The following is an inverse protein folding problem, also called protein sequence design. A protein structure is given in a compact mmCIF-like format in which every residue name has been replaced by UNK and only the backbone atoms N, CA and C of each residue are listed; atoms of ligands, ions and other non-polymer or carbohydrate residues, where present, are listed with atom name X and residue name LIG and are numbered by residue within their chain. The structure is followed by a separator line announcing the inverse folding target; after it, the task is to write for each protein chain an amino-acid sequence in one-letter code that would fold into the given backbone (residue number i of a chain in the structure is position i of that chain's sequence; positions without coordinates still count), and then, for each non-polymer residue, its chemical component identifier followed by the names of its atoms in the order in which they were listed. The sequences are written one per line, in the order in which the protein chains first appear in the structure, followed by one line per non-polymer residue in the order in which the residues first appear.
data_IF_781029041618
#
_entry.id   IF_781029041618
#
_cell.length_a   1.000
_cell.length_b   1.000
_cell.length_c   1.000
_cell.angle_alpha   90.00
_cell.angle_beta   90.00
_cell.angle_gamma   90.00
#
_symmetry.space_group_name_H-M   'P 1'
#
loop_
_entity.id
_entity.type
_entity.pdbx_description
1 polymer ?
#
# COMPACT_ATOMS: atom_id res chain seq x y z
N UNK A 1 6.02 -10.07 -8.87
CA UNK A 1 4.27 -10.46 -9.08
C UNK A 1 3.59 -9.20 -9.43
N UNK A 2 2.99 -9.33 -10.83
CA UNK A 2 1.95 -8.52 -10.81
C UNK A 2 0.17 -8.03 -9.99
N UNK A 3 0.26 -7.29 -9.31
CA UNK A 3 -0.96 -7.30 -8.36
C UNK A 3 -1.99 -7.01 -8.86
N UNK A 4 -3.14 -8.05 -8.72
CA UNK A 4 -4.29 -8.12 -9.76
C UNK A 4 -5.72 -8.10 -8.79
N UNK A 5 -7.10 -7.33 -9.35
CA UNK A 5 -7.94 -7.43 -8.81
C UNK A 5 -8.85 -8.54 -8.46
N UNK A 6 -8.21 -9.53 -9.36
CA UNK A 6 -9.13 -11.08 -9.31
C UNK A 6 -7.91 -12.04 -10.30
N UNK A 7 -7.54 -12.79 -10.41
CA UNK A 7 -7.81 -14.02 -8.76
C UNK A 7 -7.44 -13.24 -7.48
N UNK A 8 -7.55 -13.47 -6.24
CA UNK A 8 -7.16 -12.86 -5.03
C UNK A 8 -5.35 -13.43 -5.19
N UNK A 9 -4.58 -12.17 -4.84
CA UNK A 9 -3.29 -12.14 -4.63
C UNK A 9 -2.95 -11.55 -3.70
N UNK A 10 -2.41 -12.60 -2.60
CA UNK A 10 -2.52 -12.28 -1.46
C UNK A 10 -1.16 -12.01 -1.01
N UNK A 11 -0.50 -10.73 -0.41
CA UNK A 11 0.85 -10.18 0.14
C UNK A 11 1.44 -10.87 0.61
N UNK A 12 2.63 -10.63 -0.05
CA UNK A 12 4.00 -11.40 0.58
C UNK A 12 4.04 -11.40 2.35
N UNK A 13 4.47 -12.41 2.94
CA UNK A 13 4.71 -12.69 4.34
C UNK A 13 3.44 -12.27 5.01
N UNK A 14 1.99 -11.95 4.15
CA UNK A 14 1.02 -12.04 5.54
C UNK A 14 0.55 -13.22 5.64
N UNK A 15 0.50 -13.82 6.64
CA UNK A 15 -0.13 -15.50 7.29
C UNK A 15 -1.64 -15.59 6.74
N UNK A 16 -2.41 -16.45 6.38
CA UNK A 16 -3.51 -16.85 5.99
C UNK A 16 -4.14 -17.96 7.16
N UNK A 17 -5.32 -17.23 7.16
CA UNK A 17 -6.23 -17.77 8.70
C UNK A 17 -6.63 -19.58 8.45
N UNK A 18 -6.40 -19.79 8.68
CA UNK A 18 -7.05 -21.64 8.51
C UNK A 18 -8.40 -21.85 8.82
N UNK A 19 -8.87 -22.44 7.50
CA UNK A 19 -10.54 -22.34 7.31
C UNK A 19 -11.25 -22.62 8.18
N UNK A 20 -10.67 -23.58 9.29
CA UNK A 20 -11.29 -24.58 10.07
C UNK A 20 -11.84 -23.32 11.59
N UNK A 21 -10.43 -22.41 11.64
CA UNK A 21 -10.55 -20.67 12.04
C UNK A 21 -11.57 -19.98 11.45
N UNK A 22 -12.50 -19.93 10.48
CA UNK A 22 -12.95 -19.09 10.01
C UNK A 22 -14.41 -18.52 10.78
N UNK A 23 -14.40 -17.42 11.09
CA UNK A 23 -15.36 -16.69 12.49
C UNK A 23 -16.87 -16.06 11.35
N UNK A 24 -17.86 -15.93 12.03
CA UNK A 24 -18.67 -14.95 11.07
C UNK A 24 -18.73 -13.96 11.85
N UNK A 25 -18.52 -12.90 10.77
CA UNK A 25 -18.20 -11.40 10.92
C UNK A 25 -19.46 -10.73 11.93
N UNK A 26 -19.67 -9.93 12.34
CA UNK A 26 -20.63 -8.96 12.87
C UNK A 26 -20.73 -7.42 12.31
N UNK A 27 -20.65 -7.70 11.14
CA UNK A 27 -20.61 -6.17 10.21
C UNK A 27 -21.54 -6.01 9.83
N UNK A 28 -23.33 -6.15 10.48
CA UNK A 28 -24.37 -5.70 9.86
C UNK A 28 -24.63 -4.27 9.85
N UNK A 29 -25.40 -3.84 8.99
CA UNK A 29 -26.05 -2.76 8.87
C UNK A 29 -27.26 -2.47 9.25
N UNK A 30 -27.42 -1.39 10.16
CA UNK A 30 -29.36 -1.08 10.64
C UNK A 30 -29.85 -0.48 9.39
N UNK A 31 -30.81 -0.76 8.45
CA UNK A 31 -31.66 -0.30 7.72
C UNK A 31 -32.89 0.19 8.30
N UNK A 32 -33.72 0.84 7.96
CA UNK A 32 -34.93 1.52 8.23
C UNK A 32 -35.95 1.34 6.85
N UNK A 33 -36.84 0.32 7.11
CA UNK A 33 -37.54 0.21 5.84
C UNK A 33 -38.48 0.90 6.08
N UNK A 34 -39.23 1.48 4.81
CA UNK A 34 -40.40 3.00 4.76
C UNK A 34 -41.82 1.51 5.41
N UNK A 35 -41.94 1.71 6.59
CA UNK A 35 -43.36 0.89 7.20
C UNK A 35 -42.80 0.40 8.36
N UNK A 36 -41.87 0.12 8.76
CA UNK A 36 -41.34 0.09 10.07
C UNK A 36 -40.91 0.62 11.04
N UNK A 37 -41.51 0.50 12.43
CA UNK A 37 -40.83 1.81 13.00
C UNK A 37 -39.30 0.94 14.17
N UNK A 38 -38.73 0.26 13.56
CA UNK A 38 -37.33 -0.32 14.35
C UNK A 38 -36.90 -0.29 12.91
N UNK A 39 -35.31 -0.30 13.16
CA UNK A 39 -34.23 -0.37 12.52
C UNK A 39 -34.01 -2.51 12.11
N UNK A 40 -34.20 -2.80 11.37
CA UNK A 40 -33.16 -4.46 10.81
C UNK A 40 -32.14 -4.62 10.69
N UNK A 41 -31.42 -5.18 11.38
CA UNK A 41 -30.18 -5.59 11.76
C UNK A 41 -29.73 -6.56 10.06
N UNK A 42 -29.02 -6.36 8.94
CA UNK A 42 -29.31 -6.54 7.69
C UNK A 42 -27.63 -7.12 7.53
N UNK A 43 -26.80 -8.14 6.64
CA UNK A 43 -25.72 -8.13 6.01
C UNK A 43 -25.60 -7.33 5.33
N UNK A 44 -24.07 -7.04 5.64
CA UNK A 44 -23.14 -5.70 4.35
C UNK A 44 -23.20 -6.44 3.33
N UNK A 45 -23.60 -5.74 2.44
CA UNK A 45 -23.20 -6.29 0.92
C UNK A 45 -21.90 -5.97 0.73
N UNK A 46 -21.20 -6.54 -0.42
CA UNK A 46 -20.22 -6.14 -0.99
C UNK A 46 -19.76 -4.90 -1.67
N UNK A 47 -21.01 -4.33 -2.52
CA UNK A 47 -20.79 -3.28 -2.40
C UNK A 47 -20.83 -2.47 -1.03
N UNK A 48 -21.36 -2.30 -0.50
CA UNK A 48 -21.39 -1.47 0.61
C UNK A 48 -20.24 -1.84 1.60
N UNK A 49 -19.38 -2.84 1.30
CA UNK A 49 -18.47 -3.11 2.36
C UNK A 49 -16.88 -2.35 1.29
N UNK A 50 -17.00 -2.69 0.33
CA UNK A 50 -15.66 -1.46 -0.63
C UNK A 50 -16.56 -0.18 -0.82
N UNK A 51 -17.25 0.29 -0.73
CA UNK A 51 -17.56 1.60 -0.59
C UNK A 51 -16.79 1.87 0.57
N UNK A 52 -17.47 1.43 1.76
CA UNK A 52 -16.53 2.12 3.44
C UNK A 52 -15.11 1.79 3.26
N UNK A 53 -14.36 0.72 2.37
CA UNK A 53 -13.23 0.83 2.47
C UNK A 53 -12.35 1.92 1.28
N UNK A 54 -12.94 2.14 0.46
CA UNK A 54 -12.90 3.44 -0.15
C UNK A 54 -12.66 5.04 0.08
N UNK A 55 -13.95 4.67 1.18
CA UNK A 55 -14.26 5.64 1.66
C UNK A 55 -13.29 6.30 2.90
N UNK A 56 -12.57 5.00 3.78
CA UNK A 56 -11.73 5.15 4.42
C UNK A 56 -10.36 5.36 4.29
N UNK A 57 -9.94 5.27 2.61
CA UNK A 57 -8.80 5.00 1.89
C UNK A 57 -8.73 6.80 1.16
N UNK A 58 -9.83 6.83 1.05
CA UNK A 58 -9.85 8.53 0.36
C UNK A 58 -9.72 9.59 1.86
N UNK A 59 -9.93 9.21 3.29
CA UNK A 59 -9.53 9.73 4.42
C UNK A 59 -8.31 9.97 4.49
N UNK A 60 -7.46 8.88 3.78
CA UNK A 60 -5.77 8.95 4.16
C UNK A 60 -5.55 9.56 2.49
N UNK A 61 -6.19 10.38 1.84
CA UNK A 61 -6.03 10.94 0.52
C UNK A 61 -5.82 10.18 -0.09
N UNK A 62 -5.70 9.02 -0.64
CA UNK A 62 -5.19 7.77 -1.07
C UNK A 62 -6.98 8.28 -3.01
N UNK A 63 -6.07 8.22 -3.56
CA UNK A 63 -6.57 8.14 -4.68
C UNK A 63 -7.41 6.90 -5.04
N UNK A 64 -9.05 6.92 -5.85
CA UNK A 64 -9.32 5.49 -6.45
C UNK A 64 -8.55 5.13 -6.86
N UNK A 65 -7.81 5.48 -7.85
CA UNK A 65 -7.22 4.54 -9.03
C UNK A 65 -6.04 4.28 -8.98
N UNK A 66 -5.68 4.59 -7.65
CA UNK A 66 -4.08 3.95 -6.70
C UNK A 66 -4.67 2.76 -6.26
N UNK A 67 -5.97 2.11 -5.93
CA UNK A 67 -6.30 1.03 -5.11
C UNK A 67 -6.74 -0.01 -5.89
N UNK A 68 -5.88 -0.86 -5.84
CA UNK A 68 -6.10 -2.61 -5.93
C UNK A 68 -6.96 -2.88 -4.79
N UNK A 69 -8.22 -3.80 -4.75
CA UNK A 69 -8.82 -4.38 -4.48
C UNK A 69 -8.97 -6.06 -4.76
N UNK A 70 -8.04 -6.81 -4.59
CA UNK A 70 -7.72 -8.26 -4.49
C UNK A 70 -8.40 -8.92 -4.27
N UNK A 71 -9.40 -10.17 -4.66
CA UNK A 71 -10.73 -10.86 -4.13
C UNK A 71 -10.75 -12.25 -5.19
N UNK A 72 -10.95 -13.31 -4.94
CA UNK A 72 -11.70 -14.00 -5.87
C UNK A 72 -13.13 -13.63 -6.39
N UNK A 73 -13.54 -12.63 -6.33
CA UNK A 73 -14.92 -11.97 -7.24
C UNK A 73 -14.94 -11.55 -8.94
N UNK A 74 -15.87 -11.79 -9.45
CA UNK A 74 -16.00 -11.14 -11.00
C UNK A 74 -15.70 -9.54 -10.26
N UNK A 75 -15.17 -9.42 -11.58
CA UNK A 75 -15.08 -7.68 -10.94
C UNK A 75 -15.80 -6.91 -12.40
N UNK A 76 -16.35 -5.66 -11.43
CA UNK A 76 -16.96 -5.08 -12.60
C UNK A 76 -15.97 -3.53 -13.49
N UNK A 77 -16.64 -3.38 -14.38
CA UNK A 77 -15.75 -2.06 -15.26
C UNK A 77 -14.72 -1.20 -14.78
N UNK A 78 -15.24 -0.97 -13.59
CA UNK A 78 -13.99 -0.30 -12.43
C UNK A 78 -12.73 -0.94 -11.74
N UNK A 79 -13.03 -2.20 -11.92
CA UNK A 79 -11.97 -2.67 -11.35
C UNK A 79 -11.94 -3.11 -9.86
N UNK A 80 -13.67 -3.15 -9.38
CA UNK A 80 -14.03 -3.20 -7.88
C UNK A 80 -14.88 -4.83 -8.26
N UNK A 81 -14.53 -5.43 -7.13
CA UNK A 81 -15.74 -6.53 -6.67
C UNK A 81 -17.49 -6.47 -7.12
N UNK A 82 -17.96 -6.93 -8.62
CA UNK A 82 -19.34 -7.12 -8.35
C UNK A 82 -20.09 -7.79 -7.43
N UNK A 83 -21.13 -6.70 -7.06
CA UNK A 83 -22.06 -7.35 -6.04
C UNK A 83 -22.99 -8.59 -6.44
N UNK A 84 -23.88 -9.27 -5.16
CA UNK A 84 -25.17 -10.15 -5.64
C UNK A 84 -24.30 -11.06 -6.64
N UNK A 85 -22.98 -11.55 -6.42
CA UNK A 85 -22.87 -13.23 -7.25
C UNK A 85 -22.60 -14.11 -6.33
N UNK A 86 -21.93 -15.32 -6.52
CA UNK A 86 -22.18 -16.75 -5.68
C UNK A 86 -20.89 -16.34 -4.98
N UNK A 87 -21.09 -16.49 -3.69
CA UNK A 87 -19.62 -16.69 -2.67
C UNK A 87 -18.61 -17.44 -3.11
N UNK A 88 -16.89 -17.03 -3.26
CA UNK A 88 -15.90 -17.73 -3.93
C UNK A 88 -15.43 -19.15 -2.58
N UNK A 89 -14.80 -20.08 -2.85
CA UNK A 89 -14.56 -21.04 -2.10
C UNK A 89 -13.51 -20.28 -0.86
N UNK A 90 -12.74 -19.66 -1.31
CA UNK A 90 -11.85 -18.59 -0.68
C UNK A 90 -12.02 -17.50 -0.48
N UNK A 91 -12.95 -16.96 0.87
CA UNK A 91 -13.10 -15.45 1.14
C UNK A 91 -12.27 -14.28 1.34
N UNK A 92 -10.70 -14.75 1.15
CA UNK A 92 -9.91 -13.44 1.37
C UNK A 92 -10.14 -12.32 0.36
N UNK A 93 -9.77 -11.62 1.06
CA UNK A 93 -9.61 -10.00 0.55
C UNK A 93 -8.40 -9.57 0.65
N UNK A 94 -7.69 -8.52 0.20
CA UNK A 94 -6.54 -7.79 0.25
C UNK A 94 -6.68 -6.66 -0.84
N UNK A 95 -5.92 -5.80 0.18
CA UNK A 95 -5.90 -4.03 -0.65
C UNK A 95 -4.53 -3.82 -0.80
N UNK A 96 -3.87 -3.16 -1.29
CA UNK A 96 -3.11 -2.62 -2.00
C UNK A 96 -3.24 -1.25 -2.35
N UNK A 97 -2.25 -0.32 -2.11
CA UNK A 97 -2.28 1.32 -2.22
C UNK A 97 -0.83 2.04 -2.24
N UNK A 98 -0.80 2.72 -3.14
CA UNK A 98 -0.06 3.66 -2.87
C UNK A 98 0.55 4.68 -2.40
N UNK A 99 1.02 5.00 -1.07
CA UNK A 99 1.08 6.04 0.09
C UNK A 99 0.97 7.62 -0.76
N UNK A 100 -0.08 8.65 -0.24
CA UNK A 100 0.15 9.86 -0.92
C UNK A 100 1.18 10.36 -0.53
N UNK A 101 2.03 10.84 0.69
CA UNK A 101 2.97 10.90 0.78
C UNK A 101 4.61 10.99 0.52
N UNK A 102 4.77 9.18 0.37
CA UNK A 102 6.04 8.86 0.30
C UNK A 102 6.10 8.12 -0.59
N UNK A 103 5.06 7.79 -1.76
CA UNK A 103 4.85 6.68 -2.72
C UNK A 103 5.08 5.02 -2.32
N UNK A 104 5.10 4.97 -1.17
CA UNK A 104 5.61 3.34 -0.74
C UNK A 104 4.05 2.64 -1.42
N UNK A 105 4.74 1.74 -2.02
CA UNK A 105 3.71 0.83 -1.38
C UNK A 105 3.18 0.09 0.06
N UNK A 106 1.36 -0.21 -0.01
CA UNK A 106 1.32 -0.43 0.95
C UNK A 106 0.04 -1.94 0.46
N UNK A 107 0.21 -2.75 1.74
CA UNK A 107 -1.02 -3.81 1.44
C UNK A 107 -1.38 -3.99 3.08
N UNK A 108 -2.62 -4.69 2.89
CA UNK A 108 -3.22 -4.68 3.98
C UNK A 108 -3.84 -6.16 3.27
N UNK A 109 -4.21 -7.36 4.26
CA UNK A 109 -5.06 -8.83 3.61
C UNK A 109 -5.93 -9.18 4.86
N UNK A 110 -7.25 -10.12 4.74
CA UNK A 110 -8.21 -10.35 6.05
C UNK A 110 -8.80 -11.56 5.28
N UNK A 111 -8.37 -12.73 5.93
CA UNK A 111 -9.24 -13.53 5.93
C UNK A 111 -9.89 -14.60 6.93
N UNK A 112 -9.97 -13.95 8.16
CA UNK A 112 -10.76 -13.97 9.22
C UNK A 112 -12.23 -14.57 9.30
N UNK A 113 -13.44 -14.12 8.46
CA UNK A 113 -14.27 -13.87 7.91
C UNK A 113 -14.53 -14.99 7.29
N UNK A 114 -15.92 -15.37 7.41
CA UNK A 114 -16.33 -16.95 5.97
C UNK A 114 -17.09 -16.21 4.71
N UNK A 115 -17.06 -15.07 4.72
CA UNK A 115 -18.08 -14.21 3.28
C UNK A 115 -16.96 -13.01 3.69
N UNK A 116 -16.76 -12.76 1.81
CA UNK A 116 -16.01 -12.01 1.22
C UNK A 116 -15.89 -10.48 1.61
N UNK A 117 -17.52 -9.96 1.99
CA UNK A 117 -18.64 -8.82 2.68
C UNK A 117 -17.70 -8.38 3.94
N UNK A 118 -17.11 -9.15 4.57
CA UNK A 118 -17.19 -9.39 6.11
C UNK A 118 -15.47 -9.20 6.13
N UNK A 119 -14.78 -9.53 5.42
CA UNK A 119 -13.76 -9.26 5.09
C UNK A 119 -13.20 -8.18 4.87
N UNK A 120 -13.84 -7.71 3.94
CA UNK A 120 -13.64 -6.29 3.20
C UNK A 120 -14.07 -4.90 4.41
N UNK A 121 -15.28 -5.36 5.01
CA UNK A 121 -15.62 -4.25 6.17
C UNK A 121 -14.78 -4.73 7.12
N UNK A 122 -14.06 -5.97 7.66
CA UNK A 122 -12.60 -5.92 8.42
C UNK A 122 -11.30 -5.14 7.83
N UNK A 123 -10.84 -5.14 6.50
CA UNK A 123 -10.05 -4.04 5.89
C UNK A 123 -10.45 -2.68 6.74
N UNK A 124 -11.59 -2.28 5.83
CA UNK A 124 -12.04 -0.96 6.38
C UNK A 124 -12.19 -0.51 7.92
N UNK A 125 -12.21 -0.86 8.95
CA UNK A 125 -12.76 -0.90 9.95
C UNK A 125 -11.35 -1.06 10.94
N UNK A 126 -10.34 -2.22 10.37
CA UNK A 126 -8.41 -1.42 10.41
C UNK A 126 -7.98 -0.47 9.82
N UNK A 127 -8.84 0.19 8.42
CA UNK A 127 -7.89 1.41 8.45
C UNK A 127 -8.60 2.28 9.20
N UNK A 128 -9.58 2.27 9.43
CA UNK A 128 -10.71 3.32 10.39
C UNK A 128 -9.43 3.56 11.57
N UNK A 129 -9.29 2.19 12.19
CA UNK A 129 -8.47 1.93 13.61
C UNK A 129 -7.11 3.00 13.23
N UNK A 130 -6.62 2.56 12.56
CA UNK A 130 -5.22 2.60 12.22
C UNK A 130 -5.49 4.66 11.99
N UNK A 131 -6.27 4.91 11.33
CA UNK A 131 -6.31 6.69 10.87
C UNK A 131 -7.09 6.83 12.97
N UNK A 132 -7.46 6.33 13.51
CA UNK A 132 -7.77 6.62 14.53
C UNK A 132 -6.58 6.84 15.87
N UNK A 133 -5.80 6.47 15.44
CA UNK A 133 -4.33 5.85 16.10
C UNK A 133 -3.58 7.14 15.77
N UNK A 134 -3.44 7.00 14.55
CA UNK A 134 -2.69 8.66 14.22
C UNK A 134 -3.43 9.97 14.45
N UNK A 135 -4.67 10.20 14.49
CA UNK A 135 -5.09 11.39 14.83
C UNK A 135 -4.80 11.64 16.05
N UNK A 136 -4.42 10.87 17.56
CA UNK A 136 -4.07 10.65 18.92
C UNK A 136 -2.66 10.81 18.92
N UNK A 137 -2.03 11.11 18.27
CA UNK A 137 -0.36 11.45 18.13
C UNK A 137 0.11 10.04 18.24
N UNK A 138 -0.36 8.95 18.36
CA UNK A 138 0.81 7.33 17.67
C UNK A 138 1.25 7.17 16.37
N UNK A 139 1.46 8.49 15.65
CA UNK A 139 2.15 8.54 14.51
C UNK A 139 3.41 7.63 14.20
N UNK A 140 4.44 7.39 15.22
CA UNK A 140 5.26 6.86 14.84
C UNK A 140 5.76 5.09 15.11
N UNK A 141 4.27 4.55 15.58
CA UNK A 141 3.63 3.53 15.68
C UNK A 141 3.39 2.83 14.05
N UNK A 142 3.25 3.27 13.33
CA UNK A 142 2.25 2.80 12.54
C UNK A 142 3.54 2.67 11.17
N UNK A 143 4.46 3.57 11.22
CA UNK A 143 5.55 3.53 10.05
C UNK A 143 5.91 2.20 9.73
N UNK A 144 6.23 1.72 11.39
CA UNK A 144 7.26 0.93 11.69
C UNK A 144 6.20 -0.60 11.37
N UNK A 145 5.04 -0.38 11.48
CA UNK A 145 4.13 -1.43 10.80
C UNK A 145 4.09 -1.71 9.46
N UNK A 146 4.01 -0.52 8.92
CA UNK A 146 3.95 -0.84 7.37
C UNK A 146 5.43 -0.73 6.74
N UNK A 147 6.67 -0.62 7.28
CA UNK A 147 7.76 -0.79 6.73
C UNK A 147 8.85 -1.84 6.82
N UNK A 148 7.92 -3.16 7.86
CA UNK A 148 8.16 -4.16 7.56
C UNK A 148 8.35 -5.34 6.65
N UNK A 149 7.34 -4.19 5.45
CA UNK A 149 7.25 -5.11 4.40
C UNK A 149 8.16 -4.36 3.01
N UNK A 150 8.68 -4.01 3.27
CA UNK A 150 10.03 -3.78 2.22
C UNK A 150 10.44 -5.39 1.92
N UNK A 151 9.64 -5.55 1.14
CA UNK A 151 9.98 -7.25 0.66
C UNK A 151 11.28 -6.75 0.16
N UNK A 152 12.42 -7.66 0.16
CA UNK A 152 13.49 -7.86 -0.40
C UNK A 152 13.91 -6.82 -1.72
N UNK A 153 14.56 -5.55 -2.00
CA UNK A 153 14.75 -4.66 -2.83
C UNK A 153 14.25 -5.96 -3.80
N UNK A 154 13.14 -4.79 -4.60
CA UNK A 154 12.61 -5.81 -6.17
C UNK A 154 13.62 -6.10 -6.90
N UNK A 155 13.89 -7.62 -7.65
CA UNK A 155 15.08 -7.78 -8.58
C UNK A 155 15.05 -6.36 -9.24
N UNK A 156 15.97 -6.14 -9.56
CA UNK A 156 16.77 -4.99 -9.66
C UNK A 156 16.21 -5.33 -11.46
N UNK A 157 15.03 -4.22 -11.77
CA UNK A 157 14.52 -4.52 -13.23
C UNK A 157 15.31 -3.29 -13.81
N UNK A 158 16.49 -4.20 -14.67
CA UNK A 158 17.48 -3.07 -15.64
C UNK A 158 16.93 -2.58 -16.69
N UNK A 159 16.72 -1.36 -16.09
CA UNK A 159 15.80 -0.05 -16.50
C UNK A 159 15.00 1.21 -15.70
N UNK A 160 14.97 0.69 -14.19
CA UNK A 160 14.33 1.77 -13.76
C UNK A 160 15.85 2.27 -12.93
N UNK A 161 15.28 3.47 -13.56
CA UNK A 161 16.71 4.64 -12.93
C UNK A 161 16.07 4.58 -11.15
N UNK A 162 17.06 4.64 -10.16
CA UNK A 162 16.56 4.92 -9.00
C UNK A 162 17.34 6.49 -8.65
N UNK A 163 16.32 7.02 -8.12
CA UNK A 163 16.06 8.56 -7.54
C UNK A 163 17.36 9.29 -6.93
N UNK A 164 17.83 10.16 -7.72
CA UNK A 164 18.84 10.39 -7.12
C UNK A 164 19.27 10.75 -5.81
N UNK A 165 18.17 11.04 -5.14
CA UNK A 165 18.15 11.09 -3.42
C UNK A 165 18.85 10.05 -3.39
N UNK A 166 18.32 9.13 -3.52
CA UNK A 166 18.63 7.27 -2.84
C UNK A 166 19.89 7.25 -3.16
N UNK A 167 20.23 7.37 -4.36
CA UNK A 167 21.87 7.47 -4.85
C UNK A 167 22.73 7.99 -4.28
N UNK A 168 22.58 9.38 -3.84
CA UNK A 168 23.32 10.27 -2.89
C UNK A 168 23.25 10.23 -1.85
N UNK A 169 21.76 8.98 -1.00
CA UNK A 169 22.17 9.05 0.46
C UNK A 169 21.80 10.38 0.97
N UNK A 170 20.51 11.52 0.47
CA UNK A 170 19.63 12.64 1.39
C UNK A 170 18.64 12.42 1.59
N UNK A 171 18.27 11.09 1.43
CA UNK A 171 16.71 10.79 2.04
C UNK A 171 16.15 11.50 3.21
N UNK A 172 17.00 11.18 4.43
CA UNK A 172 17.10 11.95 5.65
C UNK A 172 16.60 13.85 5.57
N UNK A 173 17.50 14.17 4.59
CA UNK A 173 16.73 15.79 4.60
C UNK A 173 15.68 15.78 3.60
N UNK A 174 14.97 16.96 4.24
CA UNK A 174 13.84 17.63 3.59
C UNK A 174 13.78 18.20 2.63
N UNK A 175 14.27 18.85 2.85
CA UNK A 175 15.51 20.33 1.58
C UNK A 175 16.52 19.77 0.99
N UNK A 176 17.07 18.84 0.67
CA UNK A 176 18.52 18.89 -0.23
C UNK A 176 19.18 19.96 -1.03
N UNK A 177 20.38 20.80 -0.19
CA UNK A 177 20.34 21.94 -0.93
C UNK A 177 22.05 21.39 -2.27
N UNK A 178 22.13 22.08 -3.30
CA UNK A 178 22.61 22.47 -4.03
C UNK A 178 24.59 21.45 -3.34
N UNK A 179 24.70 22.20 -2.20
CA UNK A 179 25.90 22.09 -1.80
C UNK A 179 26.00 20.76 -1.30
N UNK A 180 24.78 20.32 -0.55
CA UNK A 180 24.58 18.34 0.24
C UNK A 180 24.64 17.71 -1.17
N UNK A 181 24.34 17.78 -1.98
CA UNK A 181 24.89 17.10 -3.48
C UNK A 181 25.94 16.66 -3.74
N UNK A 182 26.81 17.97 -3.84
CA UNK A 182 28.30 18.19 -4.15
C UNK A 182 28.79 17.23 -3.01
N UNK A 183 28.97 17.60 -1.52
CA UNK A 183 29.45 16.95 -0.65
C UNK A 183 29.09 15.04 -0.59
N UNK A 184 27.95 15.00 -0.81
CA UNK A 184 27.36 13.72 -1.28
C UNK A 184 27.96 12.48 -1.86
N UNK A 185 28.10 13.21 -3.26
CA UNK A 185 29.00 13.27 -4.33
C UNK A 185 30.10 12.98 -4.04
N UNK A 186 31.04 14.02 -3.20
CA UNK A 186 32.98 13.82 -2.95
C UNK A 186 33.03 12.52 -1.98
N UNK A 187 32.15 12.08 -1.46
CA UNK A 187 32.13 11.03 0.16
C UNK A 187 32.23 10.08 -0.77
N UNK A 188 30.90 9.82 -1.76
CA UNK A 188 30.91 8.20 -2.15
C UNK A 188 31.57 8.22 -3.48
N UNK A 189 32.28 9.24 -4.10
CA UNK A 189 32.94 9.07 -5.19
C UNK A 189 34.31 8.81 -4.72
N UNK A 190 34.57 9.22 -3.69
CA UNK A 190 36.06 8.26 -3.03
C UNK A 190 35.94 7.24 -2.63
N UNK A 191 34.96 6.28 -2.06
CA UNK A 191 34.51 4.89 -2.42
C UNK A 191 34.56 4.22 -3.23
N UNK A 192 33.70 4.90 -3.94
CA UNK A 192 33.91 3.89 -5.48
C UNK A 192 35.11 3.89 -6.46
N UNK A 193 35.80 4.95 -6.60
CA UNK A 193 36.94 5.09 -6.93
C UNK A 193 37.55 4.03 -7.91
N UNK A 194 37.54 3.93 -9.19
CA UNK A 194 38.00 2.78 -10.02
C UNK A 194 39.65 2.28 -9.29
N UNK A 195 40.17 3.28 -9.35
CA UNK A 195 41.71 3.07 -9.04
C UNK A 195 42.21 2.90 -7.65
N UNK A 196 40.87 2.48 -6.65
CA UNK A 196 40.79 2.04 -5.40
C UNK A 196 40.11 0.44 -5.41
N UNK A 197 39.85 0.31 -6.53
CA UNK A 197 39.27 -1.13 -6.72
C UNK A 197 37.57 -1.32 -6.48
N UNK A 198 36.92 -0.06 -6.69
CA UNK A 198 35.31 0.35 -6.67
C UNK A 198 34.94 0.23 -8.30
N UNK A 199 33.68 0.08 -8.20
CA UNK A 199 32.82 -0.55 -9.41
C UNK A 199 32.95 0.59 -10.53
N UNK A 200 33.23 0.60 -11.51
CA UNK A 200 32.83 1.93 -12.22
C UNK A 200 31.07 1.64 -12.61
N UNK A 201 30.71 0.71 -12.37
CA UNK A 201 29.19 0.91 -12.83
C UNK A 201 28.54 1.84 -11.86
N UNK A 202 28.74 1.63 -10.82
CA UNK A 202 27.98 2.27 -9.12
C UNK A 202 28.87 4.04 -9.80
N UNK A 203 30.17 3.91 -9.87
CA UNK A 203 30.58 5.51 -10.36
C UNK A 203 30.03 6.46 -11.66
N UNK A 204 29.45 5.10 -12.56
CA UNK A 204 28.69 6.17 -13.64
C UNK A 204 26.79 6.45 -13.08
N UNK A 205 26.29 5.34 -12.54
CA UNK A 205 25.10 5.70 -11.31
C UNK A 205 25.24 6.64 -10.71
N UNK A 206 26.61 6.88 -9.65
CA UNK A 206 26.74 8.10 -8.77
C UNK A 206 26.98 9.39 -9.92
N UNK A 207 27.98 9.44 -10.91
CA UNK A 207 28.22 11.08 -11.63
C UNK A 207 26.40 11.28 -12.58
N UNK A 208 25.40 10.19 -12.94
CA UNK A 208 24.54 10.47 -13.42
C UNK A 208 23.12 11.13 -12.51
N UNK A 209 23.28 10.91 -10.90
CA UNK A 209 22.21 10.47 -9.77
C UNK A 209 23.21 12.30 -9.57
N UNK A 210 24.49 12.52 -9.45
CA UNK A 210 24.31 14.57 -9.58
C UNK A 210 24.18 15.54 -10.59
N UNK A 211 24.16 14.76 -11.52
CA UNK A 211 23.89 15.75 -12.66
C UNK A 211 22.21 16.07 -12.69
N UNK A 212 21.63 14.89 -12.59
CA UNK A 212 20.33 14.85 -12.10
C UNK A 212 20.09 15.95 -11.20
N UNK A 213 20.25 15.56 -9.85
CA UNK A 213 19.93 16.20 -8.90
C UNK A 213 20.26 17.88 -8.97
N UNK A 214 21.59 18.61 -9.34
CA UNK A 214 21.99 19.79 -9.90
C UNK A 214 20.72 20.26 -10.91
N UNK A 215 20.89 19.71 -11.84
CA UNK A 215 19.17 20.03 -12.82
C UNK A 215 18.24 20.47 -12.08
N UNK A 216 17.68 19.85 -11.29
CA UNK A 216 16.53 19.66 -10.50
C UNK A 216 16.42 21.12 -9.15
N UNK A 217 17.61 20.88 -8.91
CA UNK A 217 17.99 21.95 -7.55
C UNK A 217 18.08 23.86 -8.60
N UNK A 218 18.41 23.82 -9.82
CA UNK A 218 18.73 25.15 -10.10
C UNK A 218 17.42 25.26 -11.07
N UNK A 219 16.24 24.73 -11.05
CA UNK A 219 15.11 25.64 -11.72
C UNK A 219 14.43 26.13 -10.43
#
# INVERSE_FOLDING_TARGET
MSITASPLTWPPGWRRTDPLKWEIGRFGIRRRSAGRSYASLEDISIAEATTRLLDELERMAVRRQDVILSTNLKLRRDGFPLSAQAAPRDPGAAVYWKDPYNGQPRSMAIDRYTKVEQNIAALAATIEAMRAIERHGGAVVLERAFTGFAALPAPIVAGMKRDWQVVLGLQALLLPTAADVREAYRRLASAYHPDRGGDPAKMAELNAARDEALKELEK
#
